data_IF_585817894236
#
_entry.id   IF_585817894236
#
_cell.length_a   1.000
_cell.length_b   1.000
_cell.length_c   1.000
_cell.angle_alpha   90.00
_cell.angle_beta   90.00
_cell.angle_gamma   90.00
#
_symmetry.space_group_name_H-M   'P 1'
#
loop_
_entity.id
_entity.type
_entity.pdbx_description
1 polymer ?
#
# COMPACT_ATOMS: atom_id res chain seq x y z
N UNK A 1 -4.67 -45.57 -5.21
CA UNK A 1 -5.60 -44.28 -4.34
C UNK A 1 -4.46 -43.00 -5.18
N UNK A 2 -4.58 -41.90 -5.63
CA UNK A 2 -4.05 -40.94 -5.94
C UNK A 2 -4.02 -39.93 -5.17
N UNK A 3 -2.29 -39.66 -4.98
CA UNK A 3 -2.49 -38.52 -4.04
C UNK A 3 -2.10 -37.08 -4.81
N UNK A 4 -2.95 -36.21 -4.36
CA UNK A 4 -2.91 -34.89 -4.60
C UNK A 4 -1.46 -34.01 -4.85
N UNK A 5 -1.31 -33.78 -6.15
CA UNK A 5 0.14 -33.35 -6.16
C UNK A 5 0.37 -31.63 -5.20
N UNK A 6 1.72 -31.41 -4.59
CA UNK A 6 2.11 -30.37 -4.35
C UNK A 6 1.30 -28.69 -5.04
N UNK A 7 0.82 -27.82 -4.58
CA UNK A 7 0.89 -26.80 -5.15
C UNK A 7 1.67 -25.71 -5.19
N UNK A 8 1.68 -25.82 -6.76
CA UNK A 8 2.80 -24.28 -7.07
C UNK A 8 3.15 -23.62 -6.24
N UNK A 9 4.27 -23.18 -5.87
CA UNK A 9 5.04 -22.69 -4.42
C UNK A 9 5.65 -21.79 -5.43
N UNK A 10 5.65 -20.42 -4.61
CA UNK A 10 7.52 -19.60 -4.45
C UNK A 10 8.69 -20.48 -3.81
N UNK A 11 8.66 -21.43 -2.98
CA UNK A 11 9.66 -21.69 -2.39
C UNK A 11 10.55 -22.66 -3.86
N UNK A 12 9.93 -23.06 -4.56
CA UNK A 12 10.75 -24.16 -5.62
C UNK A 12 11.37 -22.92 -6.76
N UNK A 13 12.53 -22.90 -6.04
CA UNK A 13 13.58 -21.93 -7.20
C UNK A 13 13.44 -22.19 -8.79
N UNK A 14 13.84 -21.53 -9.54
CA UNK A 14 13.59 -21.77 -10.91
C UNK A 14 12.21 -22.07 -11.32
N UNK A 15 11.42 -21.89 -10.35
CA UNK A 15 9.58 -21.98 -11.09
C UNK A 15 9.18 -20.70 -11.18
N UNK A 16 8.54 -20.90 -12.37
CA UNK A 16 7.66 -19.67 -12.68
C UNK A 16 6.67 -19.22 -11.45
N UNK A 17 6.31 -19.63 -10.52
CA UNK A 17 5.91 -18.86 -9.24
C UNK A 17 6.89 -17.93 -8.61
N UNK A 18 8.16 -19.03 -8.23
CA UNK A 18 9.03 -18.04 -7.40
C UNK A 18 9.67 -17.30 -8.76
N UNK A 19 9.88 -16.74 -9.80
CA UNK A 19 10.12 -15.63 -10.57
C UNK A 19 8.62 -14.27 -10.34
N UNK A 20 7.81 -14.86 -10.51
CA UNK A 20 6.20 -13.93 -10.69
C UNK A 20 6.46 -13.48 -9.13
N UNK A 21 6.63 -13.78 -7.93
CA UNK A 21 6.71 -13.50 -6.72
C UNK A 21 7.53 -12.67 -6.39
N UNK A 22 8.93 -12.89 -7.38
CA UNK A 22 10.66 -12.25 -6.41
C UNK A 22 10.11 -10.74 -7.71
N UNK A 23 9.96 -10.85 -8.76
CA UNK A 23 10.18 -10.00 -10.00
C UNK A 23 9.10 -9.34 -10.29
N UNK A 24 7.93 -10.04 -10.91
CA UNK A 24 7.23 -9.24 -11.07
C UNK A 24 5.91 -8.62 -10.56
N UNK A 25 5.60 -9.56 -9.47
CA UNK A 25 4.65 -8.47 -7.96
C UNK A 25 5.42 -7.15 -7.35
N UNK A 26 6.84 -7.29 -7.48
CA UNK A 26 7.02 -5.85 -6.77
C UNK A 26 6.56 -4.81 -7.62
N UNK A 27 7.11 -5.08 -8.87
CA UNK A 27 6.85 -4.12 -10.13
C UNK A 27 5.68 -3.72 -10.19
N UNK A 28 4.21 -4.39 -10.16
CA UNK A 28 2.42 -4.30 -10.49
C UNK A 28 2.42 -3.52 -8.76
N UNK A 29 3.07 -3.86 -7.84
CA UNK A 29 2.72 -3.11 -6.55
C UNK A 29 3.41 -1.88 -6.78
N UNK A 30 4.39 -1.54 -7.11
CA UNK A 30 4.95 -0.23 -7.71
C UNK A 30 3.89 0.71 -8.30
N UNK A 31 3.67 0.06 -9.43
CA UNK A 31 2.53 0.73 -10.36
C UNK A 31 1.21 0.88 -9.73
N UNK A 32 0.45 0.10 -9.20
CA UNK A 32 -0.67 0.12 -8.50
C UNK A 32 -0.13 1.77 -7.26
N UNK A 33 0.79 1.56 -6.63
CA UNK A 33 0.78 2.82 -5.55
C UNK A 33 1.43 4.29 -6.59
N UNK A 34 2.07 3.88 -7.76
CA UNK A 34 2.15 5.11 -8.66
C UNK A 34 0.46 5.44 -9.18
N UNK A 35 -0.05 5.14 -9.79
CA UNK A 35 -1.53 5.32 -10.00
C UNK A 35 -2.44 5.89 -8.93
N UNK A 36 -2.90 4.94 -8.12
CA UNK A 36 -3.01 5.94 -6.65
C UNK A 36 -2.59 7.05 -6.29
N UNK A 37 -1.65 6.87 -6.14
CA UNK A 37 -0.52 8.76 -6.08
C UNK A 37 -0.55 9.61 -6.88
N UNK A 38 -0.91 9.54 -8.19
CA UNK A 38 -1.14 10.16 -9.26
C UNK A 38 -2.57 10.76 -9.59
N UNK A 39 -3.39 9.34 -9.51
CA UNK A 39 -5.28 9.83 -9.14
C UNK A 39 -5.44 10.97 -7.56
N UNK A 40 -4.69 10.72 -6.68
CA UNK A 40 -4.92 10.92 -5.49
C UNK A 40 -6.03 12.04 -5.03
N UNK A 41 -6.10 13.00 -6.27
CA UNK A 41 -6.81 14.31 -5.89
C UNK A 41 -8.61 14.19 -7.02
N UNK A 42 -8.10 13.16 -7.98
CA UNK A 42 -9.26 12.68 -8.39
C UNK A 42 -10.50 11.86 -7.23
N UNK A 43 -9.89 11.20 -6.49
CA UNK A 43 -9.88 10.17 -5.86
C UNK A 43 -10.26 10.88 -4.37
N UNK A 44 -10.23 12.17 -3.83
CA UNK A 44 -10.23 13.40 -2.99
C UNK A 44 -11.64 13.84 -3.44
N UNK A 45 -11.75 14.10 -4.64
CA UNK A 45 -12.83 15.06 -5.27
C UNK A 45 -14.35 14.44 -5.54
N UNK A 46 -13.71 12.67 -5.61
CA UNK A 46 -15.18 12.29 -6.12
C UNK A 46 -15.89 11.19 -4.55
N UNK A 47 -14.78 10.56 -4.29
CA UNK A 47 -15.01 9.83 -2.46
C UNK A 47 -14.58 10.64 -1.51
N UNK A 48 -14.27 11.82 -1.07
CA UNK A 48 -13.98 13.07 -0.02
C UNK A 48 -15.36 13.19 0.44
N UNK A 49 -16.37 13.83 0.36
CA UNK A 49 -17.63 13.75 0.63
C UNK A 49 -18.27 12.72 1.45
N UNK A 50 -18.01 11.55 0.68
CA UNK A 50 -18.97 10.61 1.20
C UNK A 50 -18.27 9.73 2.67
N UNK A 51 -16.95 9.96 2.75
CA UNK A 51 -16.30 9.35 3.68
C UNK A 51 -15.99 10.63 5.03
N UNK A 52 -16.46 11.92 4.66
CA UNK A 52 -15.97 12.96 5.89
C UNK A 52 -17.53 12.92 6.32
N UNK A 53 -19.07 12.51 5.39
CA UNK A 53 -20.33 12.22 6.51
C UNK A 53 -20.20 10.83 7.05
N UNK A 54 -19.83 9.81 7.16
CA UNK A 54 -19.56 8.89 7.45
C UNK A 54 -19.31 8.15 8.67
N UNK A 55 -18.18 9.00 9.33
CA UNK A 55 -17.82 9.14 10.65
C UNK A 55 -16.54 9.99 10.95
N UNK A 56 -16.46 10.82 10.71
CA UNK A 56 -15.47 11.89 11.16
C UNK A 56 -14.48 11.26 11.96
N UNK A 57 -14.51 10.49 13.37
CA UNK A 57 -13.82 9.88 14.41
C UNK A 57 -12.60 8.77 13.81
N UNK A 58 -12.95 8.14 12.86
CA UNK A 58 -12.58 7.04 12.50
C UNK A 58 -11.25 7.57 11.60
N UNK A 59 -10.88 8.13 10.68
CA UNK A 59 -9.80 8.40 9.75
C UNK A 59 -8.91 9.49 10.52
N UNK A 60 -8.58 9.78 11.50
CA UNK A 60 -7.96 10.38 12.58
C UNK A 60 -7.40 9.50 13.52
N UNK A 61 -8.16 8.59 14.11
CA UNK A 61 -7.39 7.51 14.55
C UNK A 61 -6.44 6.53 13.76
N UNK A 62 -6.71 6.66 12.33
CA UNK A 62 -5.93 5.46 11.77
C UNK A 62 -4.47 6.20 11.38
N UNK A 63 -4.11 7.85 11.49
CA UNK A 63 -3.42 8.58 11.28
C UNK A 63 -2.48 8.58 12.54
N UNK A 64 -3.55 8.49 13.11
CA UNK A 64 -2.42 8.55 15.04
C UNK A 64 -1.99 7.63 15.26
N UNK A 65 -2.08 6.28 14.11
CA UNK A 65 -1.54 4.62 14.88
C UNK A 65 -0.72 4.63 14.17
N UNK A 66 -0.33 5.32 13.00
CA UNK A 66 1.18 5.35 12.60
C UNK A 66 2.28 5.81 13.04
N UNK A 67 3.33 5.33 13.49
CA UNK A 67 4.41 5.30 13.90
C UNK A 67 5.22 6.93 12.93
N UNK A 68 5.09 7.73 13.05
CA UNK A 68 5.46 8.93 12.86
C UNK A 68 7.06 9.03 12.30
N UNK A 69 7.24 8.31 10.92
CA UNK A 69 8.42 8.69 9.92
C UNK A 69 8.27 9.88 9.43
N UNK A 70 8.01 10.97 9.48
CA UNK A 70 8.14 12.59 9.07
C UNK A 70 7.99 13.59 9.75
N UNK A 71 8.57 13.77 10.89
CA UNK A 71 8.76 14.84 11.21
C UNK A 71 9.81 15.70 11.44
N UNK A 72 11.33 15.97 10.51
CA UNK A 72 12.13 16.51 10.59
C UNK A 72 11.93 17.69 10.64
N UNK A 73 11.35 18.64 11.85
CA UNK A 73 11.23 19.33 12.37
C UNK A 73 12.65 20.21 12.66
N UNK A 74 13.51 20.26 11.66
CA UNK A 74 14.73 20.99 11.98
C UNK A 74 14.06 22.25 12.96
N UNK A 75 14.47 22.83 13.89
CA UNK A 75 13.97 23.99 14.65
C UNK A 75 15.06 24.93 14.35
N UNK A 76 14.17 26.13 13.90
CA UNK A 76 15.28 27.30 13.38
C UNK A 76 14.92 28.66 13.54
N UNK A 77 14.86 29.09 14.61
CA UNK A 77 14.14 30.08 15.14
C UNK A 77 15.01 31.03 14.21
N UNK A 78 13.77 32.15 14.27
CA UNK A 78 13.15 33.77 13.67
C UNK A 78 14.24 34.55 14.09
N UNK A 79 14.97 34.66 13.22
CA UNK A 79 16.13 36.64 13.95
C UNK A 79 15.62 37.43 12.25
#
# INVERSE_FOLDING_TARGET
>A
MATVPVSLAGSFQGSFAYFTIKDRLPQILTKVIDTLHRHKNEFFEEYGEVRVLANPGSHLKLMAKLPLISTGVVAGTKR
#
